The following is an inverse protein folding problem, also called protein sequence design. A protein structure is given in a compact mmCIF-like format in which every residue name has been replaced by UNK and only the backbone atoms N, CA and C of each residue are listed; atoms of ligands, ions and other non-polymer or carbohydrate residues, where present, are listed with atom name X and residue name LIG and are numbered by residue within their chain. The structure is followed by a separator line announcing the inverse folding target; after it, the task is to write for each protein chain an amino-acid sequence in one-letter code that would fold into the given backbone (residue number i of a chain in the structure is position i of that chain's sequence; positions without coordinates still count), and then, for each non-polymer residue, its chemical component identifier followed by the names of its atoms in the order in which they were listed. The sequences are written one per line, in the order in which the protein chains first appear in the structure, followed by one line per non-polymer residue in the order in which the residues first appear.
data_IF_018551024756
#
_entry.id   IF_018551024756
#
_cell.length_a   1.000
_cell.length_b   1.000
_cell.length_c   1.000
_cell.angle_alpha   90.00
_cell.angle_beta   90.00
_cell.angle_gamma   90.00
#
_symmetry.space_group_name_H-M   'P 1'
#
loop_
_entity.id
_entity.type
_entity.pdbx_description
1 polymer ?
#
# COMPACT_ATOMS: atom_id res chain seq x y z
N UNK A 1 -1.59 -4.40 15.32
CA UNK A 1 -0.76 -3.32 14.91
C UNK A 1 -0.57 -2.68 16.08
N UNK A 2 -1.43 -1.85 16.76
CA UNK A 2 -2.11 -0.95 18.24
C UNK A 2 -0.83 -1.57 19.27
N UNK A 3 -1.42 -2.59 19.58
CA UNK A 3 -0.64 -3.53 21.04
C UNK A 3 0.47 -3.54 20.76
N UNK A 4 1.32 -4.08 19.54
CA UNK A 4 2.29 -4.10 19.24
C UNK A 4 3.55 -3.02 19.13
N UNK A 5 3.07 -1.70 18.51
CA UNK A 5 3.44 -1.14 17.99
C UNK A 5 3.67 0.34 20.02
N UNK A 6 2.44 0.22 20.56
CA UNK A 6 2.56 0.50 21.85
C UNK A 6 3.89 -0.14 22.98
N UNK A 7 3.44 -1.57 22.75
CA UNK A 7 4.62 -2.61 23.40
C UNK A 7 5.81 -2.04 22.92
N UNK A 8 5.96 -2.03 21.60
CA UNK A 8 7.40 -1.84 20.93
C UNK A 8 8.22 -2.90 20.76
N UNK A 9 9.23 -2.95 20.21
CA UNK A 9 10.29 -3.82 19.77
C UNK A 9 11.81 -3.95 21.15
N UNK A 10 12.62 -4.81 20.72
CA UNK A 10 13.57 -4.25 21.33
C UNK A 10 14.85 -4.19 20.75
N UNK A 11 15.61 -3.53 21.97
CA UNK A 11 17.12 -3.18 21.34
C UNK A 11 17.51 -3.86 20.79
N UNK A 12 17.61 -5.27 20.64
CA UNK A 12 18.26 -6.24 19.72
C UNK A 12 17.42 -6.63 18.49
N UNK A 13 16.49 -6.57 18.35
CA UNK A 13 15.23 -7.06 17.53
C UNK A 13 14.29 -5.95 17.16
N UNK A 14 14.36 -5.54 15.72
CA UNK A 14 13.34 -4.53 15.05
C UNK A 14 12.34 -5.59 14.61
N UNK A 15 11.23 -4.61 14.11
CA UNK A 15 10.47 -5.08 13.00
C UNK A 15 10.01 -4.52 11.96
N UNK A 16 9.78 -4.71 10.60
CA UNK A 16 9.19 -4.29 9.39
C UNK A 16 8.06 -4.54 9.12
N UNK A 17 7.14 -3.73 9.11
CA UNK A 17 5.56 -4.14 8.56
C UNK A 17 5.68 -4.09 7.60
N UNK A 18 5.22 -4.71 6.79
CA UNK A 18 5.55 -4.49 4.85
C UNK A 18 4.05 -4.15 4.58
N UNK A 19 3.63 -3.03 3.98
CA UNK A 19 2.17 -2.38 3.56
C UNK A 19 1.94 -2.50 1.95
N UNK A 20 1.22 -3.76 1.85
CA UNK A 20 0.92 -4.23 0.21
C UNK A 20 -0.27 -2.86 -0.17
N UNK A 21 0.32 -1.96 -1.12
CA UNK A 21 -0.68 -1.51 -1.51
C UNK A 21 -0.33 -0.81 -2.93
N UNK A 22 -1.67 -1.05 -3.54
CA UNK A 22 -2.73 -1.10 -4.79
C UNK A 22 -3.15 0.00 -4.75
N UNK A 23 -2.86 0.93 -5.77
CA UNK A 23 -3.25 2.53 -5.99
C UNK A 23 -4.32 2.70 -6.55
N UNK A 24 -4.68 1.75 -7.96
CA UNK A 24 -5.28 1.39 -9.18
C UNK A 24 -6.68 0.86 -9.19
N UNK A 25 -5.86 -0.52 -8.30
CA UNK A 25 -7.08 -1.50 -7.83
C UNK A 25 -6.84 -2.58 -8.88
N UNK A 26 -5.48 -2.63 -9.53
CA UNK A 26 -5.34 -3.57 -10.46
C UNK A 26 -5.70 -5.24 -9.92
N UNK A 27 -5.13 -5.43 -8.99
CA UNK A 27 -5.16 -6.80 -8.42
C UNK A 27 -5.50 -6.26 -6.65
N UNK A 28 -6.37 -5.35 -6.28
CA UNK A 28 -6.79 -5.54 -4.87
C UNK A 28 -8.38 -5.04 -5.40
N UNK A 29 -9.67 -5.35 -4.38
CA UNK A 29 -10.87 -4.98 -4.26
C UNK A 29 -11.42 -3.34 -4.16
N UNK A 30 -9.96 -2.46 -3.73
CA UNK A 30 -9.75 -1.08 -3.48
C UNK A 30 -8.77 -0.41 -3.78
N UNK A 31 -9.11 0.86 -4.24
CA UNK A 31 -7.65 1.56 -4.51
C UNK A 31 -7.39 2.16 -3.28
N UNK A 32 -5.97 1.30 -2.48
CA UNK A 32 -5.58 1.60 -1.29
C UNK A 32 -4.76 2.58 -0.71
N UNK A 33 -4.24 2.60 0.09
CA UNK A 33 -3.40 3.89 1.04
C UNK A 33 -3.27 3.52 2.29
N UNK A 34 -2.23 2.54 3.03
CA UNK A 34 -2.78 2.15 4.18
C UNK A 34 -1.38 2.90 5.13
N UNK A 35 -0.81 3.95 4.79
CA UNK A 35 0.02 5.18 5.67
C UNK A 35 -1.00 5.53 6.51
N UNK A 36 -2.33 5.99 6.40
CA UNK A 36 -3.04 6.27 7.41
C UNK A 36 -3.23 5.53 8.65
N UNK A 37 -3.34 3.97 8.07
CA UNK A 37 -3.26 3.01 9.22
C UNK A 37 -2.27 2.86 9.64
N UNK A 38 -1.30 3.05 9.58
CA UNK A 38 0.11 3.18 10.51
C UNK A 38 0.35 4.21 11.04
N UNK A 39 0.00 5.55 10.53
CA UNK A 39 -0.07 6.94 11.62
C UNK A 39 -1.43 6.84 12.73
N UNK A 40 -2.72 5.96 12.21
CA UNK A 40 -3.72 5.55 13.78
C UNK A 40 -2.62 4.52 15.04
N UNK A 41 -1.71 3.79 14.16
CA UNK A 41 -1.10 3.18 15.43
C UNK A 41 0.04 3.61 15.56
N UNK A 42 0.50 4.97 15.10
CA UNK A 42 2.08 5.33 15.27
C UNK A 42 3.10 4.86 14.79
N UNK A 43 2.96 4.23 14.00
CA UNK A 43 3.99 3.09 13.08
C UNK A 43 4.61 4.24 12.45
N UNK A 44 6.10 4.65 12.34
CA UNK A 44 6.60 5.58 11.22
C UNK A 44 6.67 4.50 9.96
N UNK A 45 6.60 5.11 8.54
CA UNK A 45 6.61 5.09 7.31
C UNK A 45 7.65 5.37 6.34
N UNK A 46 8.48 4.35 5.60
CA UNK A 46 9.27 4.24 4.76
C UNK A 46 8.45 4.02 3.79
N UNK A 47 8.96 5.00 2.68
CA UNK A 47 8.25 5.00 1.17
C UNK A 47 8.78 5.08 0.27
N UNK A 48 9.40 3.87 -0.27
CA UNK A 48 10.51 3.35 -1.19
C UNK A 48 10.14 3.89 -2.65
N UNK A 49 10.63 4.51 -3.50
CA UNK A 49 10.85 4.85 -4.95
C UNK A 49 11.01 3.79 -5.93
N UNK A 50 12.42 2.64 -5.46
CA UNK A 50 11.98 1.73 -6.05
C UNK A 50 12.80 0.52 -5.50
N UNK A 51 13.19 -0.44 -6.66
CA UNK A 51 13.97 -1.99 -5.75
C UNK A 51 14.51 -1.59 -5.12
N UNK A 52 15.85 -0.64 -5.30
CA UNK A 52 17.43 -0.42 -4.60
C UNK A 52 16.55 0.41 -3.08
N UNK A 53 15.68 1.04 -3.19
CA UNK A 53 14.72 1.45 -1.66
C UNK A 53 14.73 0.39 -0.69
N UNK A 54 13.56 -0.45 -1.37
CA UNK A 54 13.35 -1.48 -0.90
C UNK A 54 13.94 -2.46 0.23
N UNK A 55 15.66 -2.50 -0.62
CA UNK A 55 16.58 -3.21 0.26
C UNK A 55 16.93 -2.22 1.38
N UNK A 56 17.55 -1.22 0.79
CA UNK A 56 17.96 -0.16 1.84
C UNK A 56 17.66 0.94 3.02
N UNK A 57 15.60 0.59 2.70
CA UNK A 57 15.26 0.93 3.54
C UNK A 57 14.49 -0.11 4.54
N UNK A 58 14.48 -1.33 4.07
CA UNK A 58 14.52 -2.02 5.17
C UNK A 58 15.33 -2.16 6.15
N UNK A 59 17.13 -2.30 5.90
CA UNK A 59 18.45 -2.42 6.69
C UNK A 59 17.79 -1.21 7.37
N UNK A 60 17.38 0.01 6.93
CA UNK A 60 17.40 0.99 7.84
C UNK A 60 16.05 1.03 8.98
N UNK A 61 15.23 0.31 8.72
CA UNK A 61 13.47 0.48 9.04
C UNK A 61 13.82 -0.35 10.37
N UNK A 62 15.01 -1.51 9.90
CA UNK A 62 15.28 -2.39 11.51
C UNK A 62 16.20 -2.25 12.27
N UNK A 63 17.16 -1.19 12.21
CA UNK A 63 17.58 -0.24 12.78
C UNK A 63 17.03 1.18 13.47
N UNK A 64 16.45 1.63 12.69
CA UNK A 64 15.24 3.00 13.40
C UNK A 64 14.24 1.85 14.57
N UNK A 65 13.42 0.95 14.17
CA UNK A 65 13.00 -0.09 15.00
C UNK A 65 13.54 -0.37 16.04
N UNK A 66 14.80 -0.87 16.10
CA UNK A 66 15.34 -1.10 17.16
C UNK A 66 16.07 0.04 17.96
N UNK A 67 15.94 1.14 17.87
CA UNK A 67 16.37 2.36 18.37
C UNK A 67 15.10 3.07 19.17
N UNK A 68 14.28 3.21 18.34
CA UNK A 68 12.70 4.13 18.64
C UNK A 68 12.15 3.00 19.72
N UNK A 69 12.19 1.73 19.26
CA UNK A 69 11.09 0.79 19.91
C UNK A 69 10.01 1.01 19.30
N UNK A 70 9.87 1.11 18.11
CA UNK A 70 8.51 1.06 17.42
C UNK A 70 8.66 0.23 16.31
N UNK A 71 7.57 -0.85 15.87
CA UNK A 71 7.40 -0.72 14.49
C UNK A 71 7.51 -0.35 13.33
N UNK A 72 8.17 -0.46 11.92
CA UNK A 72 8.15 0.58 11.33
C UNK A 72 7.86 0.37 10.06
N UNK A 73 6.80 0.52 9.14
CA UNK A 73 6.20 0.60 8.13
C UNK A 73 7.50 0.85 6.81
N UNK A 74 7.15 -0.43 6.16
CA UNK A 74 7.91 -0.37 4.60
C UNK A 74 6.55 -0.18 3.65
N UNK A 75 6.33 0.77 2.59
CA UNK A 75 5.56 1.08 1.79
C UNK A 75 5.80 -0.43 0.68
N UNK A 76 5.04 -1.25 0.19
CA UNK A 76 4.92 -1.89 -1.05
C UNK A 76 4.07 -1.60 -1.80
N UNK A 77 4.53 -0.82 -3.04
CA UNK A 77 3.43 -0.75 -3.94
C UNK A 77 3.93 -1.80 -4.76
N UNK A 78 2.70 -1.87 -5.49
CA UNK A 78 2.82 -3.09 -7.11
C UNK A 78 3.93 -2.48 -8.29
N UNK A 79 3.84 -1.49 -8.04
CA UNK A 79 4.47 -0.48 -9.24
C UNK A 79 6.08 -1.07 -8.91
N UNK A 80 6.98 -1.02 -7.79
CA UNK A 80 8.02 -1.23 -6.92
C UNK A 80 8.33 -2.48 -6.66
N UNK A 81 7.11 -3.70 -5.99
CA UNK A 81 7.78 -4.84 -6.00
C UNK A 81 7.39 -5.68 -7.01
N UNK A 82 6.51 -5.80 -7.93
CA UNK A 82 6.51 -6.22 -9.23
C UNK A 82 7.69 -6.26 -10.29
N UNK A 83 8.40 -5.21 -10.03
CA UNK A 83 9.66 -4.43 -10.94
C UNK A 83 10.57 -5.56 -10.85
N UNK A 84 11.68 -5.46 -11.78
CA UNK A 84 13.12 -6.26 -11.59
C UNK A 84 13.98 -4.97 -11.91
N UNK A 85 14.87 -4.71 -10.87
CA UNK A 85 16.44 -4.12 -11.35
C UNK A 85 17.62 -4.55 -10.59
N UNK A 86 18.67 -4.46 -11.11
CA UNK A 86 19.94 -4.53 -10.81
C UNK A 86 20.17 -3.32 -9.62
N UNK A 87 19.96 -3.85 -8.55
CA UNK A 87 20.61 -3.05 -7.44
C UNK A 87 21.79 -3.61 -6.62
N UNK A 88 22.32 -2.34 -5.85
CA UNK A 88 23.78 -2.43 -5.23
C UNK A 88 23.72 -3.48 -3.67
N UNK A 89 24.41 -4.20 -3.35
CA UNK A 89 23.99 -5.18 -2.29
C UNK A 89 25.03 -4.50 -1.39
N UNK A 90 26.49 -4.10 -1.79
CA UNK A 90 27.70 -3.83 -0.99
C UNK A 90 27.53 -3.19 1.17
N UNK A 91 27.88 -3.89 1.48
CA UNK A 91 27.80 -4.13 2.84
C UNK A 91 27.93 -3.03 3.63
N UNK A 92 28.90 -2.65 3.02
CA UNK A 92 29.36 -0.55 3.29
C UNK A 92 28.94 0.03 2.91
N UNK A 93 27.70 0.04 1.64
CA UNK A 93 27.15 1.80 1.51
C UNK A 93 26.38 1.92 2.32
N UNK A 94 25.70 1.13 3.20
CA UNK A 94 25.33 1.81 4.16
C UNK A 94 25.50 1.90 5.51
N UNK A 95 25.53 3.28 6.02
CA UNK A 95 26.24 3.54 7.40
C UNK A 95 24.89 4.36 8.06
N UNK A 96 24.48 3.34 9.08
CA UNK A 96 23.68 3.51 10.02
C UNK A 96 24.19 4.20 11.06
N UNK A 97 23.65 5.26 11.35
CA UNK A 97 24.03 6.46 12.33
C UNK A 97 22.80 6.34 13.21
N UNK A 98 23.50 6.33 14.81
CA UNK A 98 22.11 6.97 16.19
C UNK A 98 22.83 8.61 16.61
N UNK A 99 21.08 8.55 17.15
CA UNK A 99 21.45 10.02 16.87
C UNK A 99 22.18 10.16 18.35
N UNK A 100 22.97 11.37 18.59
CA UNK A 100 24.03 11.32 20.21
C UNK A 100 23.11 12.69 20.64
N UNK A 101 22.14 13.33 19.86
CA UNK A 101 21.77 14.68 20.14
C UNK A 101 20.29 14.55 21.36
N UNK A 102 20.33 12.88 21.25
CA UNK A 102 18.74 12.64 21.71
C UNK A 102 18.66 12.52 23.11
N UNK A 103 18.05 12.86 23.80
CA UNK A 103 17.92 12.02 25.19
C UNK A 103 17.01 11.25 25.57
N UNK A 104 17.21 9.82 25.70
CA UNK A 104 16.31 8.30 25.76
C UNK A 104 15.94 8.70 27.04
N UNK A 105 14.78 8.73 27.84
CA UNK A 105 14.69 8.75 28.56
C UNK A 105 14.63 7.61 29.95
N UNK A 106 14.42 8.04 30.87
CA UNK A 106 14.50 6.73 32.19
C UNK A 106 13.53 5.24 31.83
N UNK A 107 14.57 4.30 31.62
CA UNK A 107 13.90 3.05 31.62
C UNK A 107 13.91 2.54 29.87
N UNK A 108 14.08 4.11 29.22
CA UNK A 108 14.12 3.26 27.68
C UNK A 108 13.46 3.48 26.74
N UNK A 109 13.44 3.34 25.56
CA UNK A 109 12.45 3.37 24.55
C UNK A 109 11.49 1.96 24.36
N UNK A 110 12.50 0.36 24.60
CA UNK A 110 11.89 -0.49 24.04
C UNK A 110 10.99 -1.19 24.75
N UNK A 111 10.67 -2.59 24.63
CA UNK A 111 10.09 -3.77 25.06
C UNK A 111 10.36 -3.45 26.43
N UNK A 112 9.01 -3.64 27.06
CA UNK A 112 9.51 -3.95 28.86
C UNK A 112 8.59 -4.28 29.47
N UNK A 113 8.51 -5.14 31.03
CA UNK A 113 7.80 -5.81 31.73
C UNK A 113 8.50 -5.99 33.08
N UNK A 114 7.25 -5.27 33.95
CA UNK A 114 5.95 -4.84 34.06
C UNK A 114 6.13 -3.51 33.33
N UNK A 115 4.88 -3.63 32.11
CA UNK A 115 4.51 -1.61 32.08
C UNK A 115 3.19 -1.53 31.36
N UNK A 116 2.49 -0.55 32.52
CA UNK A 116 1.17 -0.36 32.40
C UNK A 116 0.20 0.54 31.18
N UNK A 117 -0.87 0.11 30.58
CA UNK A 117 -1.30 1.15 29.68
C UNK A 117 -0.39 2.56 29.25
N UNK A 118 -0.83 3.44 30.36
CA UNK A 118 -0.72 4.76 30.71
C UNK A 118 0.86 5.01 30.17
N UNK A 119 1.54 4.24 31.21
CA UNK A 119 3.19 4.50 30.44
C UNK A 119 4.08 4.11 28.65
N UNK A 120 2.73 2.80 28.58
CA UNK A 120 3.07 2.70 26.87
C UNK A 120 2.75 3.61 26.15
N UNK A 121 1.80 4.71 26.50
CA UNK A 121 0.89 5.37 26.30
C UNK A 121 2.31 7.11 26.04
N UNK A 122 2.24 7.36 27.43
CA UNK A 122 3.20 8.43 27.31
C UNK A 122 4.39 8.70 26.73
N UNK A 123 5.34 6.98 26.66
CA UNK A 123 5.62 7.05 26.33
C UNK A 123 5.91 6.60 24.68
N UNK A 124 5.13 6.34 23.56
CA UNK A 124 4.71 6.51 22.74
C UNK A 124 4.97 7.87 21.85
N UNK A 125 3.71 8.90 22.85
CA UNK A 125 3.69 10.37 22.46
C UNK A 125 4.64 11.13 22.61
N UNK A 126 5.48 10.90 23.66
CA UNK A 126 6.23 11.80 24.31
C UNK A 126 7.80 11.63 24.11
N UNK A 127 8.42 10.16 23.62
CA UNK A 127 9.38 10.05 23.51
C UNK A 127 9.66 8.85 21.97
N UNK A 128 8.29 8.24 21.68
CA UNK A 128 9.25 7.40 20.59
C UNK A 128 9.51 8.11 18.74
N UNK A 129 8.21 9.13 18.93
CA UNK A 129 8.13 9.72 17.70
C UNK A 129 8.86 10.76 17.27
N UNK A 130 9.59 11.24 18.53
CA UNK A 130 10.97 12.28 18.77
C UNK A 130 11.91 11.64 18.42
N UNK A 131 12.09 10.51 18.98
CA UNK A 131 13.31 9.61 18.45
C UNK A 131 13.42 9.11 17.24
N UNK A 132 12.07 8.99 16.60
CA UNK A 132 12.09 8.50 15.02
C UNK A 132 12.93 9.62 14.03
N UNK A 133 12.14 10.87 14.71
CA UNK A 133 12.11 12.09 13.99
C UNK A 133 14.30 12.47 14.18
N UNK A 134 14.81 12.50 15.06
CA UNK A 134 16.22 12.06 15.07
C UNK A 134 16.62 10.73 14.79
N UNK A 135 16.07 10.05 14.69
CA UNK A 135 17.40 8.94 13.63
C UNK A 135 17.11 9.52 12.49
N UNK A 136 16.03 9.62 11.81
CA UNK A 136 15.70 10.51 10.30
C UNK A 136 16.69 11.43 10.20
N UNK A 137 16.42 12.21 10.97
CA UNK A 137 17.40 13.48 10.33
C UNK A 137 18.98 12.90 10.38
N UNK A 138 19.21 12.42 11.29
CA UNK A 138 20.82 11.12 11.52
C UNK A 138 21.52 11.01 10.25
N UNK A 139 20.17 10.40 10.22
CA UNK A 139 20.59 9.12 8.65
C UNK A 139 20.21 9.95 7.24
N UNK A 140 19.34 11.25 7.40
CA UNK A 140 19.21 12.15 6.00
C UNK A 140 18.90 11.12 5.61
N UNK A 141 17.12 10.53 5.97
CA UNK A 141 16.33 9.97 5.13
C UNK A 141 15.57 10.43 3.64
N UNK A 142 14.94 11.55 4.59
CA UNK A 142 14.76 12.95 3.33
C UNK A 142 16.41 13.49 2.78
N UNK A 143 16.23 13.89 1.37
CA UNK A 143 17.16 14.49 1.53
C UNK A 143 17.09 15.91 0.14
N UNK A 144 17.72 16.73 -0.22
CA UNK A 144 17.67 17.51 -1.10
C UNK A 144 18.23 16.75 -2.08
N UNK A 145 17.75 16.32 -3.23
CA UNK A 145 18.50 16.14 -4.41
C UNK A 145 19.20 17.27 -5.39
N UNK A 146 18.46 18.28 -5.66
CA UNK A 146 18.70 19.39 -6.65
C UNK A 146 18.87 20.55 -5.56
N UNK A 147 19.92 21.32 -5.79
CA UNK A 147 20.33 22.25 -4.34
C UNK A 147 19.74 23.87 -5.29
N UNK A 148 19.73 23.99 -6.49
CA UNK A 148 19.32 25.01 -7.47
C UNK A 148 19.59 26.82 -6.41
N UNK A 149 21.26 26.23 -6.34
CA UNK A 149 21.45 27.50 -5.32
C UNK A 149 20.53 28.62 -4.91
N UNK A 150 20.31 30.21 -5.50
CA UNK A 150 19.09 31.07 -4.68
C UNK A 150 17.71 30.79 -5.63
N UNK A 151 17.58 29.41 -5.54
CA UNK A 151 16.09 28.57 -6.10
C UNK A 151 14.91 29.26 -5.40
N UNK A 152 13.85 29.70 -6.53
CA UNK A 152 12.42 30.00 -5.96
C UNK A 152 11.65 28.85 -6.07
N UNK A 153 11.68 27.80 -6.50
CA UNK A 153 10.71 27.16 -6.37
C UNK A 153 11.36 25.39 -6.09
N UNK A 154 10.80 25.23 -4.86
CA UNK A 154 11.12 23.88 -4.73
C UNK A 154 10.01 22.76 -4.77
N UNK A 155 10.37 21.36 -5.73
CA UNK A 155 9.44 20.22 -5.90
C UNK A 155 10.04 19.17 -4.54
N UNK A 156 8.78 18.83 -3.76
CA UNK A 156 8.67 17.51 -2.77
C UNK A 156 8.38 16.88 -3.08
N UNK A 157 9.17 15.70 -3.55
CA UNK A 157 8.14 14.30 -3.98
C UNK A 157 9.12 12.96 -2.94
N UNK A 158 8.14 11.70 -2.94
CA UNK A 158 7.97 10.83 -1.96
C UNK A 158 7.62 9.41 -2.80
N UNK A 159 8.53 8.31 -2.51
CA UNK A 159 7.99 6.68 -2.81
C UNK A 159 8.05 6.69 -4.82
N UNK A 160 6.98 6.45 -5.49
CA UNK A 160 6.96 5.74 -7.16
C UNK A 160 6.72 7.33 -7.54
N UNK A 161 6.09 8.26 -6.94
CA UNK A 161 5.62 9.77 -6.88
C UNK A 161 7.53 10.61 -7.41
N UNK A 162 8.29 10.24 -6.84
CA UNK A 162 9.79 10.66 -7.24
C UNK A 162 9.95 10.49 -8.48
N UNK A 163 9.60 8.89 -8.72
CA UNK A 163 10.34 8.51 -10.20
C UNK A 163 9.45 9.28 -11.42
N UNK A 164 8.13 9.64 -11.01
CA UNK A 164 7.05 10.22 -11.95
C UNK A 164 7.50 12.00 -11.81
N UNK A 165 8.12 12.68 -10.59
CA UNK A 165 8.20 13.41 -10.98
C UNK A 165 9.96 13.91 -11.82
N UNK A 166 10.80 13.15 -11.81
CA UNK A 166 12.00 12.50 -12.29
C UNK A 166 11.92 12.34 -13.73
N UNK A 167 10.78 11.71 -14.26
CA UNK A 167 10.41 11.46 -15.76
C UNK A 167 10.08 12.82 -16.08
N UNK A 168 8.84 13.46 -15.44
CA UNK A 168 8.21 14.71 -15.84
C UNK A 168 9.34 15.54 -15.99
N UNK A 169 10.61 15.85 -15.54
CA UNK A 169 11.83 16.68 -15.45
C UNK A 169 12.35 16.42 -16.46
N UNK A 170 12.44 15.06 -16.96
CA UNK A 170 12.99 14.36 -18.29
C UNK A 170 12.59 14.66 -18.99
N UNK A 171 11.34 14.33 -19.35
CA UNK A 171 10.01 15.21 -20.24
C UNK A 171 10.11 16.66 -20.73
N UNK A 172 10.34 17.26 -19.41
CA UNK A 172 10.90 18.94 -19.61
C UNK A 172 12.52 18.96 -20.45
N UNK A 173 13.17 17.86 -20.54
CA UNK A 173 14.20 17.96 -20.64
C UNK A 173 15.19 19.38 -19.62
N UNK A 174 14.75 18.77 -18.37
CA UNK A 174 15.77 19.35 -17.32
C UNK A 174 16.49 18.53 -16.42
N UNK A 175 17.90 18.69 -16.36
CA UNK A 175 18.38 17.88 -15.46
C UNK A 175 18.88 19.19 -14.25
N UNK A 176 20.03 18.09 -13.23
CA UNK A 176 20.50 18.73 -12.53
C UNK A 176 20.69 19.94 -12.83
N UNK A 177 21.55 19.96 -13.73
CA UNK A 177 22.74 20.85 -14.22
C UNK A 177 21.75 22.44 -14.32
N UNK A 178 20.93 21.85 -14.65
CA UNK A 178 19.61 23.12 -14.93
C UNK A 178 18.86 23.88 -13.72
N UNK A 179 18.97 23.12 -12.58
CA UNK A 179 18.47 23.65 -11.46
C UNK A 179 19.25 24.84 -10.96
N UNK A 180 20.20 25.57 -11.21
CA UNK A 180 20.70 26.94 -10.70
C UNK A 180 20.35 27.50 -11.30
N UNK A 181 20.33 27.45 -12.72
CA UNK A 181 19.50 28.24 -14.03
C UNK A 181 18.39 28.43 -13.89
N UNK A 182 17.58 27.30 -13.05
CA UNK A 182 16.20 27.56 -13.12
C UNK A 182 15.74 27.93 -12.06
N UNK A 183 16.27 28.12 -11.15
CA UNK A 183 15.99 27.95 -9.80
C UNK A 183 14.92 27.78 -9.35
N UNK A 184 15.33 25.98 -9.58
CA UNK A 184 14.20 24.73 -8.91
C UNK A 184 15.54 24.04 -7.80
N UNK A 185 14.89 23.65 -6.77
CA UNK A 185 15.54 22.61 -5.94
C UNK A 185 14.27 21.48 -5.55
N UNK A 186 15.12 20.02 -5.62
CA UNK A 186 13.95 19.11 -5.62
C UNK A 186 14.56 18.18 -4.71
N UNK A 187 13.78 17.82 -3.74
CA UNK A 187 13.41 17.21 -2.19
C UNK A 187 13.17 15.85 -2.30
N UNK A 188 13.63 14.95 -2.09
CA UNK A 188 13.40 13.65 -1.74
C UNK A 188 12.79 12.82 -0.35
N UNK A 189 11.26 12.66 -0.35
CA UNK A 189 10.62 12.12 1.12
C UNK A 189 11.12 10.52 0.97
N UNK A 190 12.07 10.00 2.19
CA UNK A 190 11.98 9.16 2.23
C UNK A 190 10.92 8.64 3.41
N UNK A 191 11.05 9.25 4.32
CA UNK A 191 9.81 9.35 5.78
C UNK A 191 8.54 10.32 5.44
N UNK A 192 7.62 9.85 4.48
CA UNK A 192 6.51 10.28 4.72
C UNK A 192 5.81 10.50 6.15
N UNK A 193 5.75 9.68 7.01
CA UNK A 193 5.28 9.87 8.01
C UNK A 193 6.30 9.74 9.30
N UNK A 194 6.60 10.13 10.81
CA UNK A 194 6.86 11.33 10.62
C UNK A 194 7.27 12.33 9.91
N UNK A 195 6.88 13.32 9.45
CA UNK A 195 8.05 14.12 8.50
C UNK A 195 9.13 14.94 9.72
N UNK A 196 10.49 14.83 9.03
CA UNK A 196 11.66 15.20 9.81
C UNK A 196 11.67 16.88 9.74
N UNK A 197 11.48 17.62 10.76
CA UNK A 197 11.03 19.37 10.69
C UNK A 197 12.79 19.98 9.97
N UNK A 198 13.47 19.97 10.39
CA UNK A 198 14.80 20.32 10.31
C UNK A 198 15.19 20.69 8.41
N UNK A 199 15.03 18.96 8.12
CA UNK A 199 15.48 18.68 6.88
C UNK A 199 14.36 19.96 5.73
N UNK A 200 13.30 19.88 6.02
CA UNK A 200 12.12 20.47 5.40
C UNK A 200 12.42 22.14 5.70
N UNK A 201 12.14 22.51 6.96
CA UNK A 201 12.93 24.14 7.09
C UNK A 201 14.24 24.86 6.41
N UNK A 202 15.18 23.83 6.28
CA UNK A 202 16.51 24.27 5.48
C UNK A 202 16.00 24.53 3.98
N UNK A 203 15.74 23.15 3.35
CA UNK A 203 15.15 22.77 1.79
C UNK A 203 14.10 24.40 1.77
N UNK A 204 13.36 24.68 2.53
CA UNK A 204 12.36 26.05 2.12
C UNK A 204 13.25 27.30 2.52
N UNK A 205 14.17 27.18 2.87
CA UNK A 205 15.08 28.92 2.77
C UNK A 205 15.25 29.29 1.32
N UNK A 206 14.39 30.44 1.47
CA UNK A 206 14.86 31.46 -0.09
C UNK A 206 13.57 30.68 -0.82
N UNK A 207 12.85 29.80 -0.77
CA UNK A 207 12.36 29.23 -1.98
C UNK A 207 11.00 30.43 -1.83
N UNK A 208 10.12 31.11 -2.75
CA UNK A 208 8.43 31.46 -2.83
C UNK A 208 7.39 30.34 -2.89
N UNK A 209 7.99 29.42 -3.52
CA UNK A 209 6.77 28.55 -3.99
C UNK A 209 7.03 27.26 -3.70
N UNK A 210 6.53 26.15 -2.96
CA UNK A 210 6.99 24.51 -2.84
C UNK A 210 5.81 23.47 -3.57
N UNK A 211 5.91 22.67 -4.21
CA UNK A 211 5.42 22.07 -5.08
C UNK A 211 5.35 20.81 -4.34
N UNK A 212 4.21 19.83 -3.59
CA UNK A 212 3.85 18.71 -2.66
C UNK A 212 3.48 17.94 -4.58
N UNK A 213 4.32 16.86 -4.75
CA UNK A 213 3.92 15.48 -5.46
C UNK A 213 3.90 14.50 -4.65
N UNK A 214 2.94 14.19 -4.37
CA UNK A 214 2.68 13.05 -3.76
C UNK A 214 1.10 12.20 -3.84
N UNK A 215 1.59 10.94 -4.09
CA UNK A 215 0.06 9.80 -4.55
C UNK A 215 -1.21 9.09 -3.44
N UNK A 216 -2.03 9.48 -3.76
CA UNK A 216 -3.66 9.71 -2.83
C UNK A 216 -3.83 10.62 -2.26
N UNK A 217 -4.11 10.66 -1.40
CA UNK A 217 -4.13 11.71 -0.29
C UNK A 217 -2.91 12.09 -0.01
N UNK A 218 -3.38 13.33 1.02
CA UNK A 218 -1.98 14.13 1.37
C UNK A 218 -1.72 13.91 2.96
N UNK A 219 -0.26 13.56 2.98
CA UNK A 219 0.21 13.35 3.99
C UNK A 219 1.61 14.19 4.17
N UNK A 220 2.28 14.74 3.50
CA UNK A 220 3.44 15.36 3.51
C UNK A 220 3.26 16.85 3.12
N UNK A 221 2.45 17.44 2.19
CA UNK A 221 1.46 18.89 2.05
C UNK A 221 1.25 19.57 3.29
N UNK A 222 0.06 18.65 4.43
CA UNK A 222 -0.32 19.25 5.28
C UNK A 222 1.06 19.25 6.48
N UNK A 223 1.78 18.30 6.40
CA UNK A 223 2.83 18.22 7.71
C UNK A 223 3.97 19.72 6.76
N UNK A 224 4.48 19.69 6.01
CA UNK A 224 4.88 21.03 5.56
C UNK A 224 4.36 22.18 5.64
N UNK A 225 3.25 22.36 5.67
CA UNK A 225 2.24 23.71 6.02
C UNK A 225 1.98 23.75 7.42
N UNK A 226 2.11 22.79 8.08
CA UNK A 226 2.30 22.89 9.64
C UNK A 226 4.18 22.98 10.34
N UNK A 227 4.96 22.39 9.48
CA UNK A 227 6.60 22.83 10.02
C UNK A 227 6.52 24.34 9.80
N UNK A 228 6.08 24.81 8.84
CA UNK A 228 6.46 26.38 7.92
C UNK A 228 5.55 27.59 8.45
N UNK A 229 4.54 27.23 9.39
CA UNK A 229 3.46 28.11 9.73
C UNK A 229 4.51 29.11 10.64
N UNK A 230 4.85 29.02 11.69
CA UNK A 230 5.93 29.29 12.77
C UNK A 230 7.12 29.49 12.45
N UNK A 231 7.75 29.43 10.71
CA UNK A 231 8.85 29.76 10.54
C UNK A 231 8.91 31.46 9.76
N UNK A 232 10.16 31.95 9.68
CA UNK A 232 9.92 33.03 8.46
C UNK A 232 9.92 32.93 6.95
N UNK A 233 10.08 31.55 7.00
CA UNK A 233 10.32 30.94 5.69
C UNK A 233 8.86 30.58 5.23
N UNK A 234 7.91 31.52 4.84
CA UNK A 234 6.35 31.21 4.00
C UNK A 234 6.43 31.19 2.52
N UNK A 235 7.13 30.44 2.12
CA UNK A 235 6.44 29.92 0.62
C UNK A 235 5.12 29.22 0.54
N UNK A 236 4.41 29.77 -0.61
CA UNK A 236 3.47 29.36 -1.31
C UNK A 236 3.71 27.38 -1.38
N UNK A 237 2.72 26.97 -0.48
CA UNK A 237 2.72 25.47 -0.58
C UNK A 237 1.51 24.82 -1.38
N UNK A 238 1.89 24.11 -2.46
CA UNK A 238 0.67 23.75 -3.26
C UNK A 238 1.14 22.11 -3.21
N UNK A 239 -0.62 21.29 -3.69
CA UNK A 239 -0.30 20.17 -4.14
C UNK A 239 -1.07 18.81 -4.55
N UNK A 240 -2.32 18.64 -3.97
CA UNK A 240 -3.71 18.68 -4.15
C UNK A 240 -4.94 19.43 -4.57
N UNK A 241 -4.17 21.00 -4.23
CA UNK A 241 -4.16 22.28 -4.72
C UNK A 241 -3.84 22.68 -5.45
N UNK A 242 -4.11 23.90 -6.47
CA UNK A 242 -3.16 25.29 -6.77
C UNK A 242 -2.77 25.83 -6.06
N UNK A 243 -2.53 27.50 -6.64
CA UNK A 243 -1.79 28.84 -5.47
C UNK A 243 -3.79 29.44 -5.53
N UNK A 244 -4.84 29.09 -6.62
CA UNK A 244 -5.87 29.40 -6.43
C UNK A 244 -6.91 28.99 -5.46
N UNK A 245 -6.71 27.17 -4.87
CA UNK A 245 -7.74 26.15 -4.77
C UNK A 245 -8.35 25.44 -5.26
N UNK A 246 -8.11 25.65 -6.72
CA UNK A 246 -8.50 24.61 -7.72
C UNK A 246 -8.07 23.20 -7.29
N UNK A 247 -8.55 22.09 -7.47
CA UNK A 247 -8.19 20.42 -7.31
C UNK A 247 -6.80 20.59 -8.50
N UNK A 248 -5.15 20.09 -7.97
CA UNK A 248 -4.20 19.96 -8.73
C UNK A 248 -3.72 18.49 -8.99
N UNK A 249 -3.06 18.15 -8.04
CA UNK A 249 -2.62 16.46 -7.85
C UNK A 249 -4.13 15.53 -7.00
N UNK A 250 -4.66 15.12 -7.84
CA UNK A 250 -5.86 14.25 -7.55
C UNK A 250 -5.72 13.37 -6.22
N UNK A 251 -6.07 12.75 -5.71
CA UNK A 251 -6.28 11.84 -4.72
C UNK A 251 -6.90 10.45 -5.40
N UNK A 252 -7.33 10.81 -6.16
CA UNK A 252 -8.24 9.77 -7.08
C UNK A 252 -7.46 9.07 -7.94
N UNK A 253 -7.12 7.52 -8.22
CA UNK A 253 -6.65 7.46 -9.57
C UNK A 253 -4.73 7.24 -9.11
N UNK A 254 -3.65 7.16 -10.22
CA UNK A 254 -2.71 7.52 -10.18
C UNK A 254 -2.32 9.30 -10.73
N UNK A 255 -0.88 9.60 -10.53
CA UNK A 255 -0.60 10.10 -10.99
C UNK A 255 -0.21 10.04 -12.25
N UNK A 256 -0.49 11.44 -12.82
CA UNK A 256 -0.11 11.60 -14.25
C UNK A 256 1.26 12.48 -14.70
N UNK A 257 2.43 12.07 -14.64
CA UNK A 257 3.83 12.62 -15.33
C UNK A 257 3.84 13.99 -16.13
N UNK A 258 2.55 14.03 -17.12
CA UNK A 258 2.27 14.66 -18.23
C UNK A 258 1.89 15.90 -17.16
N UNK A 259 1.43 15.89 -15.96
CA UNK A 259 0.28 17.10 -14.92
C UNK A 259 1.53 17.04 -14.10
N UNK A 260 2.36 16.46 -13.67
CA UNK A 260 3.47 16.83 -13.05
C UNK A 260 4.35 17.57 -13.58
N UNK A 261 4.91 17.67 -15.06
CA UNK A 261 5.37 18.49 -15.92
C UNK A 261 4.80 19.40 -16.60
N UNK A 262 3.85 19.39 -16.89
CA UNK A 262 2.96 21.10 -16.87
C UNK A 262 2.87 22.06 -15.55
N UNK A 263 3.00 21.28 -14.64
CA UNK A 263 2.67 21.66 -13.07
C UNK A 263 4.09 22.49 -13.21
N UNK A 264 5.37 21.74 -12.86
CA UNK A 264 6.39 22.05 -12.75
C UNK A 264 7.10 23.40 -13.57
N UNK A 265 6.69 22.93 -14.98
CA UNK A 265 7.07 24.05 -16.03
C UNK A 265 6.62 25.39 -15.74
N UNK A 266 5.24 25.15 -16.07
CA UNK A 266 4.54 26.44 -15.98
C UNK A 266 4.62 27.80 -14.85
N UNK A 267 4.92 26.45 -13.75
CA UNK A 267 5.39 27.78 -12.54
C UNK A 267 6.55 28.36 -12.52
N UNK A 268 8.04 27.78 -13.29
CA UNK A 268 9.19 27.59 -13.55
C UNK A 268 8.88 29.07 -14.59
N UNK A 269 8.15 29.00 -15.93
CA UNK A 269 7.95 29.88 -16.79
C UNK A 269 6.98 31.26 -16.03
N UNK A 270 6.76 31.13 -14.78
CA UNK A 270 6.15 32.41 -14.20
C UNK A 270 7.53 33.38 -13.62
N UNK A 271 8.59 32.58 -13.11
CA UNK A 271 10.26 33.34 -12.47
C UNK A 271 10.45 33.73 -13.68
N UNK A 272 10.96 32.44 -14.65
CA UNK A 272 12.16 33.59 -15.91
C UNK A 272 11.48 32.95 -17.24
N UNK A 273 11.32 33.55 -18.05
CA UNK A 273 11.20 33.19 -19.48
C UNK A 273 11.92 32.31 -20.68
N UNK A 274 11.66 30.65 -21.12
CA UNK A 274 12.39 30.16 -21.16
C UNK A 274 11.64 29.57 -22.50
N UNK A 275 11.86 29.61 -23.82
CA UNK A 275 11.26 29.46 -24.88
C UNK A 275 11.24 28.18 -25.35
N UNK A 276 12.48 27.23 -25.00
CA UNK A 276 12.13 26.05 -25.28
C UNK A 276 11.43 24.97 -24.09
N UNK A 277 11.54 25.13 -22.93
CA UNK A 277 10.81 25.47 -21.96
C UNK A 277 9.14 25.36 -21.85
N UNK A 278 8.74 26.44 -22.96
CA UNK A 278 7.80 27.06 -22.91
C UNK A 278 7.16 26.18 -23.93
N UNK A 279 7.72 25.34 -25.20
CA UNK A 279 7.37 24.55 -26.28
C UNK A 279 6.92 23.38 -25.29
N UNK A 280 8.23 22.81 -24.47
CA UNK A 280 8.02 21.31 -24.16
C UNK A 280 6.73 21.84 -23.00
N UNK A 281 6.47 22.60 -22.39
CA UNK A 281 5.53 22.73 -21.58
C UNK A 281 3.69 22.49 -22.08
N UNK A 282 3.53 23.48 -23.80
CA UNK A 282 2.74 22.97 -24.36
C UNK A 282 2.44 21.63 -24.89
N UNK A 283 3.27 20.99 -25.32
CA UNK A 283 3.67 19.51 -25.79
C UNK A 283 2.84 18.67 -24.55
N UNK A 284 3.21 18.49 -23.25
CA UNK A 284 2.37 18.30 -22.30
C UNK A 284 1.23 18.32 -21.96
N UNK A 285 0.58 19.76 -22.04
CA UNK A 285 -0.70 19.90 -22.06
C UNK A 285 -1.51 18.96 -23.16
N UNK A 286 -0.88 19.42 -23.96
CA UNK A 286 -1.44 18.69 -25.27
C UNK A 286 -1.98 17.02 -25.16
N UNK A 287 -0.63 16.20 -24.13
CA UNK A 287 -0.90 15.12 -24.11
C UNK A 287 -1.87 14.67 -23.41
N UNK A 288 -2.38 15.58 -22.12
CA UNK A 288 -3.21 15.58 -21.23
C UNK A 288 -4.69 15.73 -21.79
N UNK A 289 -4.94 16.10 -22.71
CA UNK A 289 -6.50 16.73 -23.73
C UNK A 289 -6.59 15.07 -24.32
N UNK A 290 -7.05 14.37 -23.56
CA UNK A 290 -7.55 13.31 -23.97
C UNK A 290 -8.59 12.68 -25.75
N UNK A 291 -8.97 14.32 -25.91
CA UNK A 291 -9.23 14.48 -27.07
C UNK A 291 -8.35 14.48 -28.64
N UNK A 292 -7.16 14.58 -28.08
CA UNK A 292 -6.19 14.34 -29.10
C UNK A 292 -5.80 12.68 -29.60
N UNK A 293 -6.29 11.52 -28.47
CA UNK A 293 -5.81 10.32 -29.04
C UNK A 293 -7.16 9.28 -29.34
N UNK A 294 -6.62 8.47 -30.23
CA UNK A 294 -8.12 7.54 -30.41
C UNK A 294 -8.24 6.57 -29.10
N UNK A 295 -9.41 6.60 -28.97
CA UNK A 295 -9.87 5.69 -27.59
C UNK A 295 -9.49 3.83 -27.99
N UNK A 296 -8.11 3.72 -27.21
CA UNK A 296 -7.98 2.41 -26.71
C UNK A 296 -8.95 1.33 -27.06
N UNK A 297 -8.86 1.14 -28.03
CA UNK A 297 -10.40 -0.05 -28.85
C UNK A 297 -10.38 -1.19 -28.25
N UNK A 298 -9.32 -1.49 -27.29
CA UNK A 298 -9.62 -2.87 -26.51
C UNK A 298 -9.05 -2.96 -25.15
N UNK A 299 -10.41 -2.91 -24.33
CA UNK A 299 -9.71 -3.41 -23.04
C UNK A 299 -9.32 -4.91 -22.98
N UNK A 300 -8.31 -5.23 -22.08
CA UNK A 300 -7.55 -6.39 -22.15
C UNK A 300 -8.36 -7.08 -20.80
N UNK A 301 -9.28 -7.19 -21.00
CA UNK A 301 -10.16 -8.48 -19.57
C UNK A 301 -9.33 -9.13 -18.99
N UNK A 302 -8.90 -8.90 -17.71
CA UNK A 302 -7.88 -10.69 -16.58
C UNK A 302 -8.82 -11.97 -17.23
N UNK A 303 -8.28 -12.44 -17.27
CA UNK A 303 -9.11 -14.00 -17.35
C UNK A 303 -8.25 -14.69 -16.87
N UNK A 304 -8.83 -16.54 -16.43
CA UNK A 304 -8.25 -17.79 -15.82
C UNK A 304 -7.12 -17.81 -17.02
N UNK A 305 -5.72 -18.14 -16.44
CA UNK A 305 -4.84 -19.52 -16.52
C UNK A 305 -5.37 -20.58 -17.90
N UNK A 306 -5.11 -20.93 -18.90
CA UNK A 306 -5.36 -22.13 -19.29
C UNK A 306 -4.88 -23.05 -18.29
N UNK A 307 -5.99 -24.21 -18.79
CA UNK A 307 -6.42 -25.19 -17.93
C UNK A 307 -6.21 -24.75 -16.42
N UNK A 308 -6.82 -23.69 -15.96
CA UNK A 308 -6.96 -23.63 -14.04
C UNK A 308 -8.24 -23.71 -14.22
N UNK A 309 -8.28 -24.66 -12.64
CA UNK A 309 -9.20 -25.37 -12.60
C UNK A 309 -10.27 -24.45 -12.08
N UNK A 310 -10.27 -23.10 -11.94
CA UNK A 310 -11.15 -22.05 -11.80
C UNK A 310 -12.14 -21.86 -13.15
N UNK A 311 -12.07 -22.49 -14.09
CA UNK A 311 -12.91 -22.51 -15.26
C UNK A 311 -13.96 -23.57 -15.27
N UNK A 312 -13.72 -24.93 -14.66
CA UNK A 312 -14.54 -25.44 -14.15
C UNK A 312 -15.49 -25.06 -12.68
N UNK A 313 -14.45 -24.95 -11.99
CA UNK A 313 -15.47 -24.78 -10.38
C UNK A 313 -15.80 -23.64 -10.31
N UNK A 314 -15.67 -22.40 -10.82
CA UNK A 314 -16.42 -21.62 -10.73
C UNK A 314 -17.86 -21.35 -11.45
N UNK A 315 -18.21 -22.37 -12.38
CA UNK A 315 -19.29 -22.66 -13.12
C UNK A 315 -20.35 -23.38 -11.61
N UNK A 316 -21.73 -23.21 -11.83
CA UNK A 316 -22.94 -23.07 -11.07
C UNK A 316 -24.02 -23.46 -11.57
N UNK A 317 -25.42 -24.49 -10.79
CA UNK A 317 -26.12 -24.94 -11.46
C UNK A 317 -27.15 -23.58 -12.04
N UNK A 318 -28.11 -23.96 -13.33
CA UNK A 318 -28.66 -23.46 -13.91
C UNK A 318 -29.98 -22.46 -12.44
N UNK A 319 -30.04 -20.91 -12.59
CA UNK A 319 -30.97 -20.49 -12.20
C UNK A 319 -30.50 -20.47 -10.43
N UNK A 320 -29.24 -20.40 -10.24
CA UNK A 320 -28.34 -20.14 -8.97
C UNK A 320 -27.61 -18.82 -9.28
N UNK A 321 -27.11 -18.69 -8.21
CA UNK A 321 -26.17 -16.93 -8.09
C UNK A 321 -24.95 -17.67 -7.44
N UNK A 322 -23.84 -16.81 -7.34
CA UNK A 322 -22.65 -17.04 -6.66
C UNK A 322 -22.41 -15.45 -6.12
N UNK A 323 -21.40 -15.55 -5.08
CA UNK A 323 -20.99 -14.30 -4.46
C UNK A 323 -19.31 -14.67 -4.51
N UNK A 324 -18.48 -13.44 -5.25
CA UNK A 324 -17.33 -13.56 -5.54
C UNK A 324 -16.39 -13.17 -4.24
N UNK A 325 -15.15 -13.56 -3.59
CA UNK A 325 -14.33 -12.86 -2.56
C UNK A 325 -13.27 -11.93 -3.21
N UNK A 326 -12.13 -12.34 -2.50
CA UNK A 326 -10.69 -11.41 -3.60
C UNK A 326 -9.99 -12.88 -3.28
N UNK A 327 -9.79 -12.73 -4.61
CA UNK A 327 -9.12 -13.62 -5.50
C UNK A 327 -8.97 -13.83 -7.12
N UNK A 328 -8.07 -15.01 -7.54
CA UNK A 328 -8.65 -15.40 -8.92
C UNK A 328 -10.40 -15.42 -9.36
N UNK A 329 -10.66 -16.13 -8.22
CA UNK A 329 -12.14 -16.05 -8.61
C UNK A 329 -13.10 -14.72 -8.19
N UNK A 330 -12.54 -13.82 -8.14
CA UNK A 330 -12.92 -12.39 -8.40
C UNK A 330 -13.05 -11.98 -10.00
N UNK A 331 -12.44 -12.52 -10.63
CA UNK A 331 -12.60 -12.72 -12.21
C UNK A 331 -13.70 -13.04 -12.69
N UNK A 332 -14.26 -14.10 -12.46
CA UNK A 332 -15.83 -14.41 -12.48
C UNK A 332 -16.69 -13.62 -12.70
N UNK A 333 -16.54 -12.58 -11.90
CA UNK A 333 -17.44 -11.17 -12.23
C UNK A 333 -17.92 -10.79 -13.79
N UNK A 334 -16.22 -10.80 -14.69
CA UNK A 334 -15.91 -10.41 -15.90
C UNK A 334 -16.60 -11.30 -17.09
N UNK A 335 -17.00 -12.92 -16.24
CA UNK A 335 -17.55 -13.83 -17.46
C UNK A 335 -19.14 -14.25 -16.91
N UNK A 336 -19.27 -14.26 -17.95
CA UNK A 336 -20.98 -14.93 -18.45
C UNK A 336 -21.21 -16.04 -17.38
N UNK A 337 -21.48 -15.89 -15.89
CA UNK A 337 -21.05 -16.86 -14.61
C UNK A 337 -21.93 -16.73 -13.79
N UNK A 338 -23.24 -15.78 -13.76
CA UNK A 338 -24.24 -15.28 -12.82
C UNK A 338 -23.41 -15.32 -11.35
N UNK A 339 -22.23 -14.78 -11.33
CA UNK A 339 -21.40 -14.53 -10.26
C UNK A 339 -21.54 -12.79 -9.85
N UNK A 340 -22.07 -12.83 -8.56
CA UNK A 340 -22.28 -11.05 -8.53
C UNK A 340 -21.94 -10.49 -7.28
N UNK A 341 -21.38 -9.62 -7.14
CA UNK A 341 -20.54 -8.82 -5.77
C UNK A 341 -19.30 -9.39 -5.29
N UNK A 342 -18.94 -8.97 -4.24
CA UNK A 342 -17.38 -9.20 -4.03
C UNK A 342 -17.02 -8.64 -2.65
N UNK A 343 -16.47 -9.07 -1.92
CA UNK A 343 -16.16 -8.35 -0.27
C UNK A 343 -14.35 -8.62 -0.07
N UNK A 344 -14.06 -7.98 1.23
CA UNK A 344 -13.09 -8.52 1.23
C UNK A 344 -12.78 -9.61 1.63
N UNK A 345 -11.60 -10.22 2.05
CA UNK A 345 -10.64 -11.68 2.50
C UNK A 345 -11.32 -11.68 4.24
N UNK A 346 -12.21 -13.15 4.75
CA UNK A 346 -12.84 -13.26 5.94
C UNK A 346 -14.35 -12.57 6.00
N UNK A 347 -14.67 -11.66 4.82
CA UNK A 347 -15.91 -11.31 4.78
C UNK A 347 -16.89 -12.09 3.33
N UNK A 348 -16.17 -13.13 3.05
CA UNK A 348 -17.04 -13.86 2.33
C UNK A 348 -18.63 -14.93 2.67
N UNK A 349 -19.45 -14.44 2.12
CA UNK A 349 -20.52 -14.79 2.49
C UNK A 349 -21.52 -14.10 3.82
N UNK A 350 -21.46 -13.26 4.41
CA UNK A 350 -21.53 -12.48 5.60
C UNK A 350 -22.63 -11.59 4.80
N UNK A 351 -22.56 -11.14 3.80
CA UNK A 351 -23.76 -10.23 3.01
C UNK A 351 -24.72 -11.24 3.01
N UNK A 352 -24.94 -12.63 2.74
CA UNK A 352 -26.59 -13.24 2.62
C UNK A 352 -26.73 -13.28 4.13
N UNK A 353 -26.10 -13.55 5.47
CA UNK A 353 -26.75 -13.19 6.73
C UNK A 353 -27.74 -12.35 6.80
N UNK A 354 -27.35 -11.39 5.91
CA UNK A 354 -27.89 -9.83 6.08
C UNK A 354 -29.29 -10.44 5.22
N UNK A 355 -29.01 -10.61 3.66
CA UNK A 355 -30.16 -10.62 2.87
C UNK A 355 -31.19 -11.80 2.77
N UNK A 356 -30.88 -12.36 3.28
CA UNK A 356 -31.64 -14.00 3.49
C UNK A 356 -32.89 -14.10 3.78
N UNK A 357 -32.93 -13.00 4.82
CA UNK A 357 -34.48 -12.90 5.70
C UNK A 357 -35.80 -12.18 5.01
N UNK A 358 -35.15 -11.54 3.88
CA UNK A 358 -35.87 -10.06 2.94
C UNK A 358 -35.91 -10.84 1.59
N UNK A 359 -35.62 -11.76 1.03
CA UNK A 359 -35.88 -12.08 -0.23
C UNK A 359 -36.34 -13.36 -0.71
N UNK A 360 -37.06 -13.54 -1.57
CA UNK A 360 -37.38 -15.16 -2.13
C UNK A 360 -36.04 -16.08 -2.77
N UNK A 361 -35.21 -15.92 -3.05
CA UNK A 361 -34.27 -16.92 -2.73
C UNK A 361 -33.98 -17.32 -1.84
N UNK A 362 -33.86 -18.69 -1.94
CA UNK A 362 -33.29 -19.68 -0.46
C UNK A 362 -31.89 -20.07 -0.58
N UNK A 363 -31.18 -19.97 -0.91
CA UNK A 363 -29.77 -20.40 -1.73
C UNK A 363 -28.74 -19.35 -2.50
N UNK A 364 -27.32 -19.59 -1.72
CA UNK A 364 -26.69 -18.43 -3.02
C UNK A 364 -25.27 -19.42 -2.79
N UNK A 365 -24.26 -19.71 -3.76
CA UNK A 365 -23.04 -20.16 -3.41
C UNK A 365 -22.15 -19.00 -3.02
N UNK A 366 -21.03 -19.13 -2.64
CA UNK A 366 -19.90 -18.33 -1.94
C UNK A 366 -18.11 -18.83 -2.60
N UNK A 367 -17.99 -18.07 -3.33
CA UNK A 367 -16.04 -18.47 -3.63
C UNK A 367 -15.52 -18.20 -2.99
N UNK A 368 -14.56 -19.30 -2.25
CA UNK A 368 -13.69 -18.49 -1.64
C UNK A 368 -12.69 -19.44 -1.87
N UNK A 369 -11.13 -18.54 -2.35
CA UNK A 369 -9.43 -19.24 -2.90
C UNK A 369 -9.34 -20.00 -1.43
N UNK A 370 -8.71 -21.06 -1.08
CA UNK A 370 -7.77 -21.78 -0.51
C UNK A 370 -6.60 -20.87 0.68
N UNK A 371 -5.95 -19.64 -0.09
CA UNK A 371 -5.10 -18.55 0.71
C UNK A 371 -6.32 -17.57 1.82
N UNK A 372 -7.38 -17.34 1.11
CA UNK A 372 -8.41 -16.40 1.86
C UNK A 372 -8.92 -17.63 3.46
N UNK A 373 -9.23 -19.11 2.66
CA UNK A 373 -9.91 -19.79 3.70
C UNK A 373 -8.83 -19.92 4.83
N UNK A 374 -7.14 -20.00 4.82
CA UNK A 374 -6.20 -20.28 4.88
C UNK A 374 -5.94 -19.06 6.34
N UNK A 375 -5.85 -17.78 5.71
CA UNK A 375 -6.11 -16.29 6.60
C UNK A 375 -7.34 -16.45 7.22
N UNK A 376 -8.45 -16.32 6.89
CA UNK A 376 -9.67 -15.43 7.13
C UNK A 376 -10.55 -16.14 6.95
N UNK A 377 -11.33 -16.88 6.55
CA UNK A 377 -11.94 -18.12 5.76
C UNK A 377 -12.74 -18.69 6.79
N UNK A 378 -12.33 -19.46 7.70
CA UNK A 378 -12.43 -19.66 8.78
C UNK A 378 -13.50 -18.87 9.35
N UNK A 379 -13.58 -17.41 9.38
CA UNK A 379 -14.12 -16.21 10.10
C UNK A 379 -15.16 -15.82 9.23
N UNK A 380 -14.96 -16.32 8.16
CA UNK A 380 -16.41 -16.08 6.95
C UNK A 380 -17.28 -16.80 7.05
N UNK A 381 -17.23 -18.36 7.44
CA UNK A 381 -17.71 -19.66 7.66
C UNK A 381 -18.61 -19.31 8.67
N UNK A 382 -17.69 -19.41 10.18
CA UNK A 382 -18.72 -19.23 11.35
C UNK A 382 -19.70 -18.61 11.63
N UNK A 383 -19.55 -17.19 11.19
CA UNK A 383 -21.22 -16.32 11.09
C UNK A 383 -22.33 -17.41 10.88
N UNK A 384 -22.05 -17.64 9.43
CA UNK A 384 -22.77 -17.93 8.49
C UNK A 384 -23.22 -19.29 9.14
N UNK A 385 -22.63 -20.39 9.90
CA UNK A 385 -23.19 -21.70 10.31
C UNK A 385 -23.56 -20.90 11.52
N UNK A 386 -23.48 -19.88 12.40
CA UNK A 386 -23.78 -19.76 13.78
C UNK A 386 -25.31 -18.86 13.45
N UNK A 387 -25.68 -18.39 12.22
CA UNK A 387 -26.68 -17.63 11.61
C UNK A 387 -27.65 -18.87 10.93
N UNK A 388 -27.19 -19.81 10.84
CA UNK A 388 -28.53 -21.07 10.08
C UNK A 388 -28.77 -20.90 8.54
N UNK A 389 -28.04 -19.75 8.27
CA UNK A 389 -28.48 -19.66 6.87
C UNK A 389 -28.09 -20.64 5.88
N UNK A 390 -28.82 -20.87 4.73
CA UNK A 390 -28.50 -21.68 3.89
C UNK A 390 -27.65 -21.04 2.56
N UNK A 391 -26.13 -21.39 2.52
CA UNK A 391 -25.37 -20.74 1.57
C UNK A 391 -24.74 -22.32 1.75
N UNK A 392 -23.81 -22.61 0.16
CA UNK A 392 -22.86 -23.60 -0.20
C UNK A 392 -21.17 -22.67 -0.36
N UNK A 393 -20.35 -22.74 0.13
CA UNK A 393 -19.44 -22.20 -0.03
C UNK A 393 -18.53 -23.37 -0.80
N UNK A 394 -17.91 -22.70 -1.82
CA UNK A 394 -16.81 -23.62 -2.16
C UNK A 394 -15.94 -22.84 -2.06
N UNK A 395 -14.54 -23.96 -1.02
CA UNK A 395 -13.97 -23.36 -1.48
C UNK A 395 -12.59 -24.29 -2.41
N UNK A 396 -11.69 -23.03 -2.88
CA UNK A 396 -10.81 -23.64 -4.19
C UNK A 396 -9.67 -23.90 -3.64
N UNK A 397 -9.22 -25.03 -3.60
CA UNK A 397 -7.92 -25.79 -3.53
C UNK A 397 -7.22 -25.40 -4.47
N UNK A 398 -6.25 -24.45 -4.80
CA UNK A 398 -5.19 -24.71 -5.96
C UNK A 398 -3.93 -24.63 -5.76
N UNK A 399 -3.71 -24.69 -4.05
CA UNK A 399 -2.39 -24.53 -3.64
C UNK A 399 -1.10 -23.56 -4.17
N UNK A 400 -1.88 -22.23 -4.50
CA UNK A 400 -0.78 -21.44 -5.37
C UNK A 400 -1.81 -20.03 -4.39
N UNK A 401 -1.15 -18.88 -3.71
CA UNK A 401 -1.84 -17.25 -3.86
C UNK A 401 -1.23 -16.91 -5.02
N UNK A 402 -2.05 -17.32 -6.40
CA UNK A 402 -1.52 -17.09 -7.35
C UNK A 402 -1.78 -15.43 -7.88
N UNK A 403 -2.89 -14.43 -7.26
CA UNK A 403 -3.13 -13.09 -7.47
C UNK A 403 -2.07 -12.27 -7.04
N UNK A 404 -0.52 -12.88 -6.22
CA UNK A 404 -0.21 -12.16 -5.60
C UNK A 404 1.51 -12.96 -5.07
N UNK A 405 1.58 -13.51 -6.34
CA UNK A 405 2.95 -14.63 -6.35
C UNK A 405 3.36 -15.21 -5.32
N UNK A 406 2.37 -15.58 -4.00
CA UNK A 406 3.34 -16.12 -3.11
C UNK A 406 3.20 -17.24 -2.95
N UNK A 407 3.71 -18.22 -1.99
CA UNK A 407 3.65 -19.69 -1.81
C UNK A 407 2.65 -19.85 -0.45
N UNK A 408 1.89 -20.63 -0.51
CA UNK A 408 0.66 -20.90 0.76
C UNK A 408 1.53 -20.78 1.70
N UNK A 409 1.21 -19.92 2.85
CA UNK A 409 1.63 -20.27 4.02
C UNK A 409 1.52 -21.44 4.74
N UNK A 410 2.24 -22.49 4.92
CA UNK A 410 1.18 -24.13 5.50
C UNK A 410 0.50 -24.63 4.56
N UNK A 411 0.90 -26.39 4.47
CA UNK A 411 0.61 -27.20 3.46
C UNK A 411 -1.13 -27.65 3.96
N UNK A 412 -2.28 -26.44 3.32
CA UNK A 412 -3.28 -27.14 3.75
C UNK A 412 -3.77 -28.59 2.80
N UNK A 413 -4.58 -29.17 3.41
CA UNK A 413 -4.70 -30.35 2.76
C UNK A 413 -6.08 -30.63 2.81
N UNK A 414 -6.53 -31.08 1.95
CA UNK A 414 -8.02 -31.58 1.60
C UNK A 414 -8.76 -32.09 2.54
N UNK A 415 -8.16 -32.69 3.44
CA UNK A 415 -8.29 -33.82 4.75
C UNK A 415 -8.76 -32.56 5.70
N UNK A 416 -7.41 -31.68 6.05
CA UNK A 416 -7.36 -30.54 7.12
C UNK A 416 -8.79 -30.01 7.03
N UNK A 417 -9.02 -29.39 5.43
CA UNK A 417 -9.80 -28.56 5.42
C UNK A 417 -11.66 -29.09 5.73
N UNK A 418 -11.48 -30.34 5.25
CA UNK A 418 -12.58 -31.28 5.59
C UNK A 418 -13.02 -31.25 6.53
N UNK A 419 -12.34 -31.89 7.75
CA UNK A 419 -11.78 -31.77 8.83
C UNK A 419 -12.38 -30.88 9.85
N UNK A 420 -11.85 -29.37 9.89
CA UNK A 420 -12.02 -27.81 10.40
C UNK A 420 -13.53 -27.52 9.63
N UNK A 421 -14.25 -28.03 8.84
CA UNK A 421 -15.22 -27.39 8.18
C UNK A 421 -16.55 -28.45 9.34
N UNK A 422 -16.27 -30.12 9.34
CA UNK A 422 -17.02 -30.89 10.14
C UNK A 422 -16.84 -30.11 11.43
N UNK A 423 -15.97 -30.01 12.42
CA UNK A 423 -15.65 -29.45 13.71
C UNK A 423 -16.53 -28.12 13.83
N UNK A 424 -16.37 -26.91 12.62
CA UNK A 424 -17.11 -25.89 12.97
C UNK A 424 -18.76 -26.04 12.87
N UNK A 425 -19.35 -27.18 12.83
CA UNK A 425 -20.41 -27.76 12.33
C UNK A 425 -21.42 -27.59 11.20
N UNK A 426 -20.32 -27.64 9.87
CA UNK A 426 -20.97 -27.57 8.19
C UNK A 426 -21.63 -28.80 8.37
N UNK A 427 -22.87 -28.82 7.97
CA UNK A 427 -23.62 -30.17 8.23
C UNK A 427 -23.59 -30.71 6.86
N UNK A 428 -22.77 -30.60 5.57
CA UNK A 428 -22.43 -31.27 5.05
C UNK A 428 -21.52 -30.86 4.07
N UNK A 429 -20.14 -31.58 3.81
CA UNK A 429 -19.23 -31.16 3.17
C UNK A 429 -18.60 -32.36 1.66
N UNK A 430 -18.59 -31.84 0.91
CA UNK A 430 -18.36 -32.63 -0.42
C UNK A 430 -17.08 -32.05 -1.02
N UNK A 431 -16.22 -33.46 -1.29
CA UNK A 431 -14.80 -33.32 -2.17
C UNK A 431 -14.89 -33.36 -3.80
N UNK A 432 -15.07 -32.24 -4.27
CA UNK A 432 -14.97 -32.53 -6.25
C UNK A 432 -13.17 -32.15 -6.52
N UNK A 433 -13.12 -33.06 -7.61
CA UNK A 433 -11.96 -32.97 -7.82
C UNK A 433 -11.87 -33.98 -9.54
N UNK A 434 -10.66 -33.85 -10.62
CA UNK A 434 -10.73 -33.83 -11.08
C UNK A 434 -10.26 -35.62 -10.84
N UNK A 435 -9.61 -36.35 -10.06
CA UNK A 435 -9.40 -37.49 -9.39
C UNK A 435 -9.93 -37.95 -8.08
N UNK A 436 -11.26 -38.43 -8.25
CA UNK A 436 -11.90 -38.11 -6.73
C UNK A 436 -11.41 -39.40 -5.75
N UNK A 437 -11.35 -40.80 -6.73
CA UNK A 437 -10.53 -41.85 -6.32
C UNK A 437 -9.59 -42.00 -5.34
N UNK A 438 -8.86 -40.49 -5.38
CA UNK A 438 -7.56 -40.49 -4.33
C UNK A 438 -7.57 -39.73 -3.15
N UNK A 439 -9.07 -39.96 -3.11
CA UNK A 439 -9.50 -39.54 -1.28
C UNK A 439 -10.32 -40.98 -0.61
N UNK A 440 -10.85 -41.26 -1.78
CA UNK A 440 -11.97 -42.46 -1.32
C UNK A 440 -10.95 -43.79 -0.81
N UNK A 441 -9.72 -43.82 -0.30
CA UNK A 441 -9.37 -45.22 0.07
C UNK A 441 -9.06 -45.29 1.48
N UNK A 442 -9.99 -43.99 1.87
CA UNK A 442 -9.58 -44.13 3.34
C UNK A 442 -10.83 -43.19 4.50
N UNK A 443 -12.24 -43.75 4.07
CA UNK A 443 -13.31 -43.52 4.22
C UNK A 443 -13.95 -42.88 5.54
N UNK A 444 -12.59 -43.08 6.35
CA UNK A 444 -12.67 -42.93 8.17
C UNK A 444 -12.16 -40.69 7.91
N UNK A 445 -11.94 -40.50 7.07
CA UNK A 445 -11.24 -38.92 6.57
C UNK A 445 -12.64 -38.04 6.52
N UNK A 446 -13.73 -38.30 5.99
CA UNK A 446 -15.12 -37.73 5.72
C UNK A 446 -16.25 -38.35 6.19
N UNK A 447 -16.54 -38.74 7.90
CA UNK A 447 -18.04 -39.34 8.53
C UNK A 447 -17.13 -38.54 9.95
N UNK A 448 -18.36 -38.12 9.90
CA UNK A 448 -18.97 -37.84 11.59
C UNK A 448 -19.67 -38.56 12.13
N UNK A 449 -19.46 -39.44 12.01
CA UNK A 449 -20.59 -40.53 12.93
C UNK A 449 -20.61 -40.34 14.56
N UNK A 450 -21.25 -39.76 14.78
CA UNK A 450 -22.30 -39.47 16.00
C UNK A 450 -22.44 -38.06 16.45
N UNK A 451 -22.96 -37.39 16.71
CA UNK A 451 -23.72 -36.79 18.08
C UNK A 451 -25.20 -36.97 18.02
#
# INVERSE_FOLDING_TARGET
MKHANHAGTSKFGGVLALMGDDHTAESSTLCGQSEFSMIDAMIPVLNPSGVQDIYDYGIYGWALSRYSGCWVGLKCLHDTVESTASINVDINRLNVLLPEDYNIPEGGLNIRFPDTPNAQDERMHLHKIEAVRAFSRVNKFDRTIWNGGDAKIGVVSVGKSYLDTMLALDELGIEEQDADRLGLRLYKVTMPWPLEDNGIIEFAKGLDLIIVVEEKRAIIEPQIKEILYETSSNPTVIGKTDENGNSLFSSVGALDSNLIASTIGTRILKFQHEDVLLERVKEMELRLDSSSFPEESIQRMPYFCSGCPHNSSTVIPEGSIAMAGIGCHYMVQWMDRDTFGFTHMGGEGANWIGQAPFITRKHVFQNIGDGTYYHSGIMAIRPAVASGVNITYKILLNDAVAMTGAEVDGKMTVQSVTQQMFAEGVKQVTVVSDEPEKFNQNPEFFQREGI
#
